data_IF_852448081929
#
_entry.id   IF_852448081929
#
_cell.length_a   1.000
_cell.length_b   1.000
_cell.length_c   1.000
_cell.angle_alpha   90.00
_cell.angle_beta   90.00
_cell.angle_gamma   90.00
#
_symmetry.space_group_name_H-M   'P 1'
#
loop_
_entity.id
_entity.type
_entity.pdbx_description
1 polymer ?
#
# COMPACT_ATOMS: atom_id res chain seq x y z
N UNK A 1 70.28 -1.16 -0.75
CA UNK A 1 69.37 -2.08 -1.06
C UNK A 1 68.69 -3.12 0.26
N UNK A 2 68.63 -3.43 1.13
CA UNK A 2 67.57 -3.83 2.18
C UNK A 2 66.86 -3.13 2.39
N UNK A 3 66.72 -1.65 2.97
CA UNK A 3 65.73 -0.29 2.69
C UNK A 3 65.02 -0.53 1.96
N UNK A 4 65.19 -0.71 1.00
CA UNK A 4 64.37 -0.29 -0.64
C UNK A 4 63.43 -1.33 -0.17
N UNK A 5 63.92 -3.16 -0.03
CA UNK A 5 63.25 -4.55 -0.09
C UNK A 5 62.02 -4.46 1.46
N UNK A 6 62.41 -3.85 1.91
CA UNK A 6 61.45 -3.33 2.91
C UNK A 6 60.16 -2.68 3.02
N UNK A 7 60.44 -1.30 2.14
CA UNK A 7 59.45 -0.64 1.97
C UNK A 7 58.65 -1.04 0.65
N UNK A 8 58.97 -1.93 0.06
CA UNK A 8 58.04 -2.31 -0.93
C UNK A 8 57.46 -3.64 -0.24
N UNK A 9 57.77 -4.53 0.65
CA UNK A 9 56.88 -5.32 1.47
C UNK A 9 56.00 -4.87 2.29
N UNK A 10 56.33 -3.37 2.77
CA UNK A 10 55.33 -2.48 3.25
C UNK A 10 54.28 -2.45 2.24
N UNK A 11 54.09 -1.35 1.46
CA UNK A 11 53.79 -1.12 0.52
C UNK A 11 52.65 -2.52 -0.19
N UNK A 12 53.39 -3.71 -0.15
CA UNK A 12 52.46 -4.86 -0.68
C UNK A 12 51.37 -4.87 0.13
N UNK A 13 51.82 -5.18 1.47
CA UNK A 13 50.61 -5.20 2.42
C UNK A 13 49.58 -4.13 2.57
N UNK A 14 49.34 -2.91 2.15
CA UNK A 14 49.17 -1.86 2.32
C UNK A 14 48.45 -2.12 1.32
N UNK A 15 48.53 -2.45 -0.15
CA UNK A 15 47.73 -2.77 -1.30
C UNK A 15 46.47 -3.80 -1.06
N UNK A 16 47.48 -5.05 0.08
CA UNK A 16 46.31 -6.13 0.16
C UNK A 16 45.66 -5.79 1.26
N UNK A 17 45.32 -5.16 2.12
CA UNK A 17 44.57 -4.54 3.32
C UNK A 17 43.79 -3.78 2.26
N UNK A 18 43.78 -2.58 1.32
CA UNK A 18 42.62 -2.13 0.58
C UNK A 18 41.92 -2.86 0.10
N UNK A 19 42.57 -3.86 -0.88
CA UNK A 19 41.52 -5.43 -1.72
C UNK A 19 40.84 -5.72 -1.08
N UNK A 20 40.81 -6.18 0.12
CA UNK A 20 40.32 -6.95 0.92
C UNK A 20 39.24 -6.00 1.52
N UNK A 21 39.81 -4.97 2.32
CA UNK A 21 38.40 -3.98 2.65
C UNK A 21 37.21 -3.32 1.57
N UNK A 22 37.89 -3.23 0.34
CA UNK A 22 37.02 -3.30 -0.89
C UNK A 22 36.18 -4.38 -1.04
N UNK A 23 36.91 -5.52 -0.97
CA UNK A 23 35.79 -6.74 -1.20
C UNK A 23 34.87 -7.22 0.15
N UNK A 24 35.38 -6.66 1.32
CA UNK A 24 34.26 -6.90 2.35
C UNK A 24 32.99 -5.72 2.52
N UNK A 25 33.42 -4.32 1.87
CA UNK A 25 32.53 -3.36 1.16
C UNK A 25 32.07 -3.75 0.32
N UNK A 26 31.84 -4.47 -0.78
CA UNK A 26 31.08 -4.68 -2.15
C UNK A 26 30.48 -6.19 -1.51
N UNK A 27 31.01 -6.91 -0.47
CA UNK A 27 29.96 -7.88 -0.10
C UNK A 27 28.76 -7.79 0.56
N UNK A 28 29.22 -7.01 1.87
CA UNK A 28 27.85 -6.30 2.67
C UNK A 28 27.12 -5.72 1.57
N UNK A 29 27.48 -4.56 0.58
CA UNK A 29 26.64 -4.36 -0.22
C UNK A 29 26.60 -5.19 -1.36
N UNK A 30 25.87 -6.22 -1.32
CA UNK A 30 25.72 -7.28 -1.62
C UNK A 30 24.28 -6.78 -2.57
N UNK A 31 24.32 -6.60 -3.81
CA UNK A 31 23.28 -6.20 -5.08
C UNK A 31 22.22 -6.10 -4.04
N UNK A 32 21.32 -5.49 -3.17
CA UNK A 32 19.82 -5.15 -3.24
C UNK A 32 19.28 -5.69 -4.28
N UNK A 33 19.19 -7.11 -4.43
CA UNK A 33 17.47 -7.09 -5.33
C UNK A 33 16.83 -5.99 -4.97
N UNK A 34 16.63 -5.29 -6.03
CA UNK A 34 15.41 -4.28 -6.48
C UNK A 34 14.57 -5.12 -6.19
N UNK A 35 14.14 -5.04 -5.26
CA UNK A 35 12.69 -6.27 -5.20
C UNK A 35 11.68 -5.30 -5.52
N UNK A 36 11.35 -5.35 -7.38
CA UNK A 36 10.57 -5.18 -7.81
C UNK A 36 9.13 -5.27 -7.64
N UNK A 37 8.48 -4.18 -7.07
CA UNK A 37 6.75 -4.22 -6.87
C UNK A 37 6.31 -4.95 -7.74
N UNK A 38 5.46 -5.82 -7.59
CA UNK A 38 4.39 -6.81 -8.08
C UNK A 38 3.37 -6.42 -7.96
N UNK A 39 2.51 -6.52 -9.12
CA UNK A 39 1.29 -5.73 -8.73
C UNK A 39 0.39 -7.11 -9.42
N UNK A 40 -0.88 -7.03 -8.88
CA UNK A 40 -1.46 -8.51 -8.91
C UNK A 40 -2.70 -7.72 -9.39
N UNK A 41 -3.60 -8.31 -10.74
CA UNK A 41 -4.97 -7.99 -10.82
C UNK A 41 -6.07 -8.10 -10.19
N UNK A 42 -6.68 -7.37 -10.08
CA UNK A 42 -8.11 -7.68 -9.46
C UNK A 42 -8.73 -9.45 -9.63
N UNK A 43 -8.28 -10.14 -10.29
CA UNK A 43 -9.24 -11.41 -10.38
C UNK A 43 -8.15 -12.09 -9.85
N UNK A 44 -6.85 -11.79 -9.51
CA UNK A 44 -6.28 -12.72 -8.40
C UNK A 44 -6.01 -12.06 -7.11
N UNK A 45 -6.85 -10.78 -7.26
CA UNK A 45 -7.08 -10.56 -5.34
C UNK A 45 -8.26 -11.25 -4.92
N UNK A 46 -9.40 -11.56 -6.02
CA UNK A 46 -10.24 -11.83 -5.61
C UNK A 46 -10.61 -13.43 -5.51
N UNK A 47 -9.77 -14.39 -6.24
CA UNK A 47 -9.15 -15.58 -5.29
C UNK A 47 -8.96 -15.34 -4.03
N UNK A 48 -7.88 -14.54 -3.66
CA UNK A 48 -7.53 -14.34 -2.63
C UNK A 48 -8.66 -14.02 -1.82
N UNK A 49 -9.39 -13.03 -1.98
CA UNK A 49 -10.89 -12.79 -1.33
C UNK A 49 -11.74 -13.92 -0.90
N UNK A 50 -11.99 -14.80 -1.90
CA UNK A 50 -12.82 -15.68 -1.77
C UNK A 50 -12.23 -16.80 -1.04
N UNK A 51 -10.72 -17.06 -1.14
CA UNK A 51 -10.44 -18.50 -0.07
C UNK A 51 -10.26 -18.04 1.37
N UNK A 52 -10.10 -16.77 1.96
CA UNK A 52 -10.45 -16.04 3.09
C UNK A 52 -11.80 -15.74 3.39
N UNK A 53 -12.87 -16.19 3.00
CA UNK A 53 -14.20 -15.71 3.38
C UNK A 53 -14.50 -16.64 4.90
N UNK A 54 -13.74 -17.45 5.05
CA UNK A 54 -13.89 -18.25 5.79
C UNK A 54 -13.41 -17.55 7.38
N UNK A 55 -13.15 -16.22 7.37
CA UNK A 55 -13.26 -14.99 8.35
C UNK A 55 -14.58 -14.87 8.96
N UNK A 56 -15.21 -15.09 8.10
CA UNK A 56 -17.17 -15.11 8.22
C UNK A 56 -17.63 -16.09 8.19
N UNK A 57 -16.72 -17.39 9.03
CA UNK A 57 -17.52 -18.81 8.52
C UNK A 57 -19.08 -18.84 9.90
N UNK A 58 -18.97 -17.70 10.52
CA UNK A 58 -20.37 -17.71 11.67
C UNK A 58 -21.41 -17.16 10.62
N UNK A 59 -21.53 -16.90 9.42
CA UNK A 59 -22.44 -16.22 8.42
C UNK A 59 -22.70 -17.33 7.74
N UNK A 60 -24.01 -16.80 7.04
CA UNK A 60 -24.42 -18.26 6.31
C UNK A 60 -24.84 -17.75 4.95
N UNK A 61 -24.41 -18.42 3.98
CA UNK A 61 -24.07 -17.93 2.21
C UNK A 61 -23.25 -16.90 2.26
N UNK A 62 -21.71 -16.45 2.47
CA UNK A 62 -21.09 -15.52 2.42
C UNK A 62 -20.94 -15.28 0.89
N UNK A 63 -20.94 -14.24 0.49
CA UNK A 63 -20.25 -14.05 -1.03
C UNK A 63 -19.96 -12.79 -1.59
N UNK A 64 -19.06 -12.49 -1.94
CA UNK A 64 -18.58 -10.95 -2.47
C UNK A 64 -19.70 -10.39 -3.62
N UNK A 65 -19.59 -9.58 -3.02
CA UNK A 65 -20.69 -8.85 -3.86
C UNK A 65 -19.98 -7.43 -4.84
N UNK A 66 -19.25 -6.73 -4.50
CA UNK A 66 -18.62 -5.99 -5.13
C UNK A 66 -16.95 -5.69 -4.76
N UNK A 67 -16.07 -4.94 -5.67
CA UNK A 67 -15.10 -4.44 -5.16
C UNK A 67 -14.89 -3.29 -5.72
N UNK A 68 -13.91 -2.50 -4.76
CA UNK A 68 -13.32 -1.00 -5.32
C UNK A 68 -11.65 -1.12 -5.22
N UNK A 69 -11.36 -0.24 -6.15
CA UNK A 69 -9.88 -0.29 -6.29
C UNK A 69 -9.37 0.64 -5.12
N UNK A 70 -8.38 0.33 -4.54
CA UNK A 70 -7.68 1.76 -3.76
C UNK A 70 -5.72 1.42 -4.45
N UNK A 71 -5.87 2.90 -4.42
CA UNK A 71 -4.64 3.64 -5.33
C UNK A 71 -3.46 4.01 -3.91
N UNK A 72 -2.12 3.96 -4.63
CA UNK A 72 -1.10 5.02 -3.94
C UNK A 72 -1.13 6.33 -4.38
N UNK A 73 -0.36 7.23 -4.01
CA UNK A 73 -0.50 8.82 -4.17
C UNK A 73 0.06 8.70 -5.96
N UNK A 74 0.63 8.04 -6.01
CA UNK A 74 0.91 7.43 -7.52
C UNK A 74 0.09 7.08 -8.69
N UNK A 75 -1.23 6.85 -8.07
CA UNK A 75 -2.34 6.24 -9.24
C UNK A 75 -2.22 4.88 -9.71
N UNK A 76 -0.81 3.98 -8.64
CA UNK A 76 -0.75 2.98 -8.92
C UNK A 76 -2.10 2.28 -7.69
N UNK A 77 -2.77 0.76 -8.22
CA UNK A 77 -3.01 -0.08 -7.55
C UNK A 77 -2.09 -0.36 -6.27
N UNK A 78 -3.06 -0.28 -5.24
CA UNK A 78 -1.97 -0.55 -3.67
C UNK A 78 -3.04 -1.72 -3.08
N UNK A 79 -4.21 -1.64 -3.42
CA UNK A 79 -5.03 -2.62 -2.82
C UNK A 79 -6.30 -2.68 -3.16
N UNK A 80 -7.14 -4.15 -2.98
CA UNK A 80 -8.47 -3.97 -3.31
C UNK A 80 -9.20 -4.14 -2.08
N UNK A 81 -10.44 -3.46 -1.99
CA UNK A 81 -11.34 -3.33 -1.09
C UNK A 81 -12.94 -4.59 -1.59
N UNK A 82 -12.94 -5.68 -0.92
CA UNK A 82 -14.32 -6.47 -1.31
C UNK A 82 -14.86 -6.28 -0.23
N UNK A 83 -16.38 -6.11 -0.98
CA UNK A 83 -17.66 -6.23 0.30
C UNK A 83 -18.07 -7.03 0.66
N UNK A 84 -18.45 -7.89 1.18
CA UNK A 84 -18.76 -9.26 2.31
C UNK A 84 -20.18 -9.37 2.66
N UNK A 85 -20.72 -10.05 2.14
CA UNK A 85 -22.51 -10.11 2.53
C UNK A 85 -22.83 -11.22 2.99
N UNK A 86 -23.81 -11.89 3.58
CA UNK A 86 -24.64 -12.57 3.91
C UNK A 86 -25.94 -13.04 3.72
N UNK A 87 -26.55 -13.84 3.69
CA UNK A 87 -28.30 -14.29 2.78
C UNK A 87 -29.11 -13.28 4.12
N UNK A 88 -28.50 -13.04 4.76
CA UNK A 88 -29.28 -12.13 5.93
C UNK A 88 -29.07 -10.74 5.92
N UNK A 89 -28.33 -10.00 5.19
CA UNK A 89 -27.73 -8.84 4.96
C UNK A 89 -27.23 -8.39 5.83
N UNK A 90 -26.01 -9.32 6.65
CA UNK A 90 -25.21 -8.66 7.60
C UNK A 90 -24.22 -8.27 6.35
N UNK A 91 -23.12 -7.21 6.80
CA UNK A 91 -22.44 -6.73 5.51
C UNK A 91 -20.57 -6.66 6.49
N UNK A 92 -19.98 -6.99 5.78
CA UNK A 92 -18.53 -6.74 6.32
C UNK A 92 -17.26 -6.46 4.66
N UNK A 93 -15.88 -6.65 5.16
CA UNK A 93 -15.37 -6.54 3.81
C UNK A 93 -13.98 -6.70 4.45
N UNK A 94 -13.70 -7.56 2.82
CA UNK A 94 -11.89 -7.83 3.22
C UNK A 94 -10.99 -7.13 2.31
N UNK A 95 -9.78 -6.83 3.09
CA UNK A 95 -8.64 -5.82 1.95
C UNK A 95 -7.82 -6.59 1.70
N UNK A 96 -7.79 -6.72 0.10
CA UNK A 96 -6.63 -7.83 -0.40
C UNK A 96 -5.28 -7.09 -0.92
N UNK A 97 -4.35 -6.80 -0.43
CA UNK A 97 -2.76 -6.46 -0.96
C UNK A 97 -3.34 -6.36 -2.81
N UNK A 98 -2.71 -4.84 -3.36
CA UNK A 98 -2.60 -5.19 -4.96
C UNK A 98 -0.79 -5.31 -5.64
N UNK A 99 -0.07 -5.38 -4.15
CA UNK A 99 0.90 -5.88 -4.39
C UNK A 99 1.48 -6.90 -3.57
N UNK A 100 3.14 -7.26 -3.83
CA UNK A 100 3.97 -8.29 -3.29
C UNK A 100 4.57 -7.38 -1.80
N UNK A 101 4.12 -6.40 -2.07
CA UNK A 101 4.60 -5.86 -0.27
C UNK A 101 4.26 -6.18 0.87
N UNK A 102 3.13 -7.10 0.99
CA UNK A 102 2.71 -7.65 1.84
C UNK A 102 1.79 -8.82 1.65
N UNK A 103 1.43 -9.55 2.78
CA UNK A 103 0.21 -10.60 2.66
C UNK A 103 -0.82 -10.77 1.74
N UNK A 104 -1.68 -11.21 1.16
CA UNK A 104 -2.50 -11.15 0.14
C UNK A 104 -3.80 -11.16 1.43
N UNK A 105 -4.23 -10.96 2.50
CA UNK A 105 -5.24 -10.60 3.16
C UNK A 105 -4.44 -9.36 4.08
N UNK A 106 -4.93 -8.35 3.98
CA UNK A 106 -3.92 -6.97 4.54
C UNK A 106 -5.42 -6.95 5.70
N UNK A 107 -6.64 -6.99 5.57
CA UNK A 107 -7.70 -6.04 6.60
C UNK A 107 -8.94 -6.83 6.29
N UNK A 108 -9.40 -7.29 7.37
CA UNK A 108 -11.18 -7.92 7.03
C UNK A 108 -11.80 -7.14 8.31
N UNK A 109 -13.33 -6.98 8.28
CA UNK A 109 -14.12 -6.59 9.13
C UNK A 109 -15.39 -7.25 8.88
N UNK A 110 -15.96 -7.49 10.09
CA UNK A 110 -17.78 -8.28 10.06
C UNK A 110 -18.36 -6.51 10.66
N UNK A 111 -18.02 -5.59 10.16
CA UNK A 111 -18.68 -4.21 10.32
C UNK A 111 -18.90 -3.56 8.99
N UNK A 112 -20.43 -3.37 8.65
CA UNK A 112 -20.44 -2.55 7.63
C UNK A 112 -20.20 -1.54 7.51
N UNK A 113 -19.29 -0.73 8.10
CA UNK A 113 -18.61 0.60 8.04
C UNK A 113 -17.30 0.11 7.16
N UNK A 114 -17.43 0.49 5.99
CA UNK A 114 -15.64 0.32 5.33
C UNK A 114 -15.28 1.76 4.67
N UNK A 115 -13.88 1.92 4.15
CA UNK A 115 -13.27 3.55 3.79
C UNK A 115 -14.58 3.81 2.80
N UNK A 116 -14.88 2.90 1.69
CA UNK A 116 -15.63 3.13 0.52
C UNK A 116 -17.11 4.24 1.07
N UNK A 117 -18.09 3.49 2.14
CA UNK A 117 -18.55 4.40 2.71
C UNK A 117 -18.30 5.54 3.38
N UNK A 118 -17.45 5.47 4.02
CA UNK A 118 -16.75 6.93 4.65
C UNK A 118 -16.27 8.02 3.22
N UNK A 119 -15.78 7.22 2.46
CA UNK A 119 -15.16 8.34 1.29
C UNK A 119 -16.81 8.67 0.74
N UNK A 120 -17.68 8.17 0.58
CA UNK A 120 -18.88 8.56 0.14
C UNK A 120 -19.40 9.72 0.88
N UNK A 121 -19.36 9.83 2.49
CA UNK A 121 -19.65 10.81 3.37
C UNK A 121 -18.97 11.73 3.28
N UNK A 122 -17.32 11.37 3.10
CA UNK A 122 -16.67 12.66 3.22
C UNK A 122 -17.10 13.21 1.64
N UNK A 123 -17.32 12.91 0.73
CA UNK A 123 -17.93 13.62 -0.55
C UNK A 123 -18.56 14.55 -0.44
N UNK A 124 -19.28 13.98 -0.07
CA UNK A 124 -21.15 14.64 0.58
C UNK A 124 -20.67 15.57 1.26
N UNK A 125 -19.99 15.80 2.32
CA UNK A 125 -19.80 16.65 3.02
C UNK A 125 -18.69 18.02 2.50
N UNK A 126 -17.62 17.94 1.48
CA UNK A 126 -17.29 18.31 0.96
C UNK A 126 -18.19 19.69 0.13
N UNK A 127 -18.66 18.66 -0.69
CA UNK A 127 -19.57 19.16 -1.45
C UNK A 127 -20.29 19.99 -0.97
N UNK A 128 -20.96 20.15 0.15
CA UNK A 128 -21.68 21.20 1.00
C UNK A 128 -21.24 22.17 1.89
N UNK A 129 -19.69 21.96 1.97
CA UNK A 129 -19.09 23.10 1.98
C UNK A 129 -18.24 24.08 1.40
N UNK A 130 -18.55 23.41 0.28
CA UNK A 130 -17.85 23.91 -1.09
C UNK A 130 -18.64 24.46 -2.09
N UNK A 131 -19.90 24.26 -2.02
CA UNK A 131 -21.33 24.80 -2.78
C UNK A 131 -20.80 24.01 -3.93
N UNK A 132 -19.78 23.46 -4.63
CA UNK A 132 -19.93 22.07 -5.53
C UNK A 132 -21.23 21.10 -5.85
N UNK A 133 -21.10 20.97 -6.51
CA UNK A 133 -21.93 19.89 -6.87
C UNK A 133 -21.22 18.08 -6.48
N UNK A 134 -21.44 17.13 -6.07
CA UNK A 134 -20.72 16.05 -5.78
C UNK A 134 -20.14 15.37 -7.42
N UNK A 135 -21.01 15.71 -8.38
CA UNK A 135 -20.19 15.79 -9.54
C UNK A 135 -18.91 16.25 -10.13
N UNK A 136 -19.28 17.44 -9.61
CA UNK A 136 -17.65 17.87 -10.08
C UNK A 136 -16.41 18.11 -8.91
N UNK A 137 -16.81 17.15 -7.94
CA UNK A 137 -15.51 16.74 -7.46
C UNK A 137 -14.96 15.25 -7.79
N UNK A 138 -14.05 14.83 -8.36
CA UNK A 138 -12.90 13.46 -8.25
C UNK A 138 -12.33 12.90 -7.22
N UNK A 139 -13.05 11.88 -6.62
CA UNK A 139 -12.77 11.38 -5.55
C UNK A 139 -11.59 10.10 -5.70
N UNK A 140 -10.99 9.53 -4.65
CA UNK A 140 -9.80 8.57 -5.13
C UNK A 140 -9.62 7.95 -3.46
N UNK A 141 -10.01 6.80 -3.24
CA UNK A 141 -9.85 6.19 -1.96
C UNK A 141 -8.19 5.37 -1.81
N UNK A 142 -7.10 6.15 -0.83
CA UNK A 142 -5.85 5.83 -1.28
C UNK A 142 -5.17 4.72 0.31
N UNK A 143 -4.85 3.94 -0.35
CA UNK A 143 -3.88 2.92 0.69
C UNK A 143 -2.81 2.93 0.49
N UNK A 144 -2.12 2.92 1.83
CA UNK A 144 -0.58 3.24 1.98
C UNK A 144 -0.08 2.31 3.27
N UNK A 145 -0.56 0.97 2.87
CA UNK A 145 -0.22 -0.25 3.84
C UNK A 145 -0.50 0.00 5.49
N UNK A 146 -1.17 1.04 5.32
CA UNK A 146 -1.41 1.25 7.36
C UNK A 146 -3.13 0.80 7.44
N UNK A 147 -3.41 0.38 8.67
CA UNK A 147 -5.23 0.69 8.91
C UNK A 147 -5.72 1.83 8.95
N UNK A 148 -4.97 2.99 8.36
CA UNK A 148 -5.51 4.38 7.90
C UNK A 148 -5.52 4.49 6.65
N UNK A 149 -6.94 4.90 6.10
CA UNK A 149 -7.01 4.57 4.86
C UNK A 149 -7.61 6.23 4.38
N UNK A 150 -7.01 6.60 3.28
CA UNK A 150 -6.66 8.11 2.95
C UNK A 150 -7.84 8.51 1.60
N UNK A 151 -8.41 9.89 1.76
CA UNK A 151 -9.21 9.83 0.48
C UNK A 151 -8.39 10.92 -0.42
N UNK A 152 -8.06 10.90 -1.16
CA UNK A 152 -7.81 12.38 -2.29
C UNK A 152 -9.32 12.77 -2.81
N UNK A 153 -9.10 14.45 -2.90
CA UNK A 153 -10.72 14.83 -2.98
C UNK A 153 -9.50 15.83 -4.73
N UNK A 154 -10.36 15.67 -5.66
CA UNK A 154 -9.94 16.97 -6.45
C UNK A 154 -10.97 17.90 -6.64
N UNK A 155 -10.87 19.08 -6.54
CA UNK A 155 -12.11 20.06 -6.57
C UNK A 155 -11.74 20.87 -7.62
N UNK A 156 -12.69 21.10 -8.57
CA UNK A 156 -12.00 21.76 -10.14
C UNK A 156 -13.17 23.45 -9.48
N UNK A 157 -12.37 24.41 -9.56
CA UNK A 157 -12.94 25.90 -9.61
C UNK A 157 -13.00 26.53 -10.89
N UNK A 158 -13.59 26.35 -11.86
CA UNK A 158 -13.10 27.29 -12.94
C UNK A 158 -12.22 26.47 -13.45
N UNK A 159 -10.97 27.05 -13.90
CA UNK A 159 -9.26 27.21 -14.50
C UNK A 159 -8.55 26.36 -13.07
N UNK A 160 -9.06 26.29 -11.95
CA UNK A 160 -8.04 25.96 -11.05
C UNK A 160 -8.40 25.00 -10.17
N UNK A 161 -7.44 23.96 -9.65
CA UNK A 161 -7.68 22.58 -9.85
C UNK A 161 -6.80 22.46 -8.12
N UNK A 162 -7.57 22.35 -6.85
CA UNK A 162 -7.06 21.94 -5.38
C UNK A 162 -7.10 20.57 -5.53
N UNK A 163 -5.96 20.21 -5.23
CA UNK A 163 -5.92 18.58 -4.48
C UNK A 163 -5.93 18.33 -2.78
N UNK A 164 -6.89 17.83 -2.25
CA UNK A 164 -6.63 17.59 -0.60
C UNK A 164 -6.75 16.09 -0.40
N UNK A 165 -6.09 16.17 0.69
CA UNK A 165 -6.00 14.57 1.27
C UNK A 165 -6.58 15.21 2.57
N UNK A 166 -7.36 13.47 2.90
CA UNK A 166 -8.18 13.43 4.43
C UNK A 166 -7.85 12.21 4.75
N UNK A 167 -7.51 11.74 5.97
CA UNK A 167 -7.61 11.26 6.78
C UNK A 167 -9.37 10.18 7.18
N UNK A 168 -9.29 8.74 6.17
CA UNK A 168 -10.89 8.26 6.66
C UNK A 168 -11.33 8.04 8.06
N UNK A 169 -11.96 8.21 8.77
CA UNK A 169 -11.99 7.72 10.34
C UNK A 169 -13.38 7.76 10.38
N UNK A 170 -14.04 6.62 11.58
CA UNK A 170 -15.37 6.53 11.74
C UNK A 170 -15.93 7.89 12.71
N UNK A 171 -14.78 8.51 13.55
CA UNK A 171 -14.56 9.64 14.39
C UNK A 171 -14.81 10.62 13.55
N UNK A 172 -14.54 10.95 12.60
CA UNK A 172 -14.35 11.93 11.21
C UNK A 172 -13.14 11.99 11.00
N UNK A 173 -13.34 13.08 9.51
CA UNK A 173 -12.37 13.12 8.59
C UNK A 173 -11.65 14.30 9.42
N UNK A 174 -10.02 14.34 8.79
CA UNK A 174 -9.06 14.89 9.03
C UNK A 174 -8.07 15.39 7.76
N UNK A 175 -8.33 16.74 7.56
CA UNK A 175 -7.14 17.33 6.39
C UNK A 175 -6.13 17.06 7.13
N UNK A 176 -5.32 16.53 5.72
CA UNK A 176 -3.77 16.35 5.91
C UNK A 176 -2.88 17.21 5.10
N UNK A 177 -1.88 17.25 5.42
CA UNK A 177 -1.28 18.52 4.90
C UNK A 177 0.25 17.48 4.08
N UNK A 178 0.76 18.04 3.01
CA UNK A 178 1.71 17.50 2.22
C UNK A 178 2.63 16.53 2.41
N UNK A 179 3.66 16.77 3.45
CA UNK A 179 4.25 16.78 4.10
C UNK A 179 4.34 15.30 5.45
N UNK A 180 2.87 15.24 5.49
CA UNK A 180 2.00 13.74 6.44
C UNK A 180 1.54 13.04 5.15
N UNK A 181 1.57 13.32 3.67
CA UNK A 181 1.31 12.60 2.84
C UNK A 181 2.34 11.85 2.23
N UNK A 182 3.50 12.69 1.90
CA UNK A 182 5.19 12.31 1.83
C UNK A 182 5.56 10.85 2.60
N UNK A 183 5.47 11.46 4.09
CA UNK A 183 6.03 10.87 4.71
C UNK A 183 5.46 8.94 5.07
N UNK A 184 3.76 9.34 5.32
CA UNK A 184 3.21 7.96 4.87
C UNK A 184 3.15 7.31 3.26
N UNK A 185 3.60 8.20 2.33
CA UNK A 185 4.36 7.40 1.28
C UNK A 185 5.60 6.79 1.17
N UNK A 186 6.59 7.01 1.72
CA UNK A 186 7.70 6.95 1.87
C UNK A 186 7.90 5.70 2.86
N UNK A 187 7.21 5.63 3.80
CA UNK A 187 6.52 4.75 4.90
C UNK A 187 6.50 3.27 4.38
N UNK A 188 4.92 3.99 3.39
CA UNK A 188 4.39 2.45 2.13
C UNK A 188 5.67 1.89 1.68
N UNK A 189 6.71 2.98 0.64
CA UNK A 189 7.55 2.48 -0.26
C UNK A 189 8.82 1.94 0.75
N UNK A 190 8.77 1.80 1.55
CA UNK A 190 9.72 1.21 2.42
C UNK A 190 8.84 -0.26 3.15
N UNK A 191 7.47 -0.44 3.11
CA UNK A 191 7.11 -1.62 3.22
C UNK A 191 7.37 -2.95 2.28
N UNK A 192 8.64 -3.65 3.16
CA UNK A 192 9.07 -5.07 2.04
C UNK A 192 8.69 -6.65 3.21
N UNK A 193 7.52 -7.18 3.16
CA UNK A 193 7.49 -7.89 3.66
C UNK A 193 8.51 -8.67 2.51
N UNK A 194 9.26 -9.81 3.22
CA UNK A 194 9.81 -11.06 2.73
C UNK A 194 9.54 -12.71 2.41
N UNK A 195 8.18 -12.73 3.13
CA UNK A 195 7.01 -13.52 2.94
C UNK A 195 6.28 -13.29 2.53
N UNK A 196 5.63 -12.02 1.98
CA UNK A 196 4.78 -12.40 0.86
C UNK A 196 4.66 -12.44 0.01
N UNK A 197 5.55 -12.74 -1.10
CA UNK A 197 5.96 -13.37 -2.45
C UNK A 197 5.25 -14.97 -1.93
N UNK A 198 5.73 -15.60 -1.29
CA UNK A 198 5.53 -16.93 -0.76
C UNK A 198 3.84 -17.33 -0.88
N UNK A 199 3.34 -16.28 0.45
CA UNK A 199 1.78 -16.02 0.19
C UNK A 199 1.22 -15.91 -1.36
N UNK A 200 1.74 -15.36 -1.74
CA UNK A 200 0.98 -15.14 -2.93
C UNK A 200 1.21 -15.99 -4.03
N UNK A 201 1.96 -17.00 -3.90
CA UNK A 201 2.58 -18.01 -4.70
C UNK A 201 1.27 -18.91 -5.34
N UNK A 202 0.33 -18.86 -4.04
CA UNK A 202 -0.94 -20.04 -4.25
C UNK A 202 -2.01 -19.80 -4.97
N UNK A 203 -2.27 -18.16 -5.53
CA UNK A 203 -2.93 -17.41 -5.84
C UNK A 203 -2.67 -17.55 -7.61
N UNK A 204 -1.59 -17.21 -8.14
CA UNK A 204 -0.92 -17.33 -9.17
C UNK A 204 -0.76 -18.68 -9.99
N UNK A 205 -0.95 -19.91 -9.38
CA UNK A 205 -1.38 -20.61 -10.09
C UNK A 205 -3.05 -21.06 -10.62
#
# INVERSE_FOLDING_TARGET
>A
MKKILVILFILLIIIGAIVLFIYIISKKNGVQKVNNTEYYPVEIARKAAEDNLSVFESWRGVSIEGTFTMYDTQYTPSAYLFTVKDYYGKAGYLVISATNKGGPLIESSKSPDNPQINLVNLIAQVAQETRHVPADLKSQLIYLGTKDYLAKIEIREGSDLAIKYYKLNSAGNFLLTDDEIKERYSFYMSMMDKESDKNWEKYLK
#
